data_IF_448390259263
#
_entry.id   IF_448390259263
#
_cell.length_a   1.000
_cell.length_b   1.000
_cell.length_c   1.000
_cell.angle_alpha   90.00
_cell.angle_beta   90.00
_cell.angle_gamma   90.00
#
_symmetry.space_group_name_H-M   'P 1'
#
loop_
_entity.id
_entity.type
_entity.pdbx_description
1 polymer ?
#
# COMPACT_ATOMS: atom_id res chain seq x y z
N UNK A 1 -19.35 -6.27 0.53
CA UNK A 1 -17.81 -6.55 0.89
C UNK A 1 -17.27 -5.28 1.56
N UNK A 2 -17.21 -4.60 2.73
CA UNK A 2 -16.20 -3.95 2.84
C UNK A 2 -15.02 -3.65 2.40
N UNK A 3 -14.38 -3.01 1.43
CA UNK A 3 -13.12 -3.14 1.57
C UNK A 3 -12.65 -1.20 1.65
N UNK A 4 -12.14 -1.64 2.79
CA UNK A 4 -11.78 -0.21 3.24
C UNK A 4 -10.46 0.31 2.88
N UNK A 5 -10.63 1.67 2.84
CA UNK A 5 -9.65 2.24 1.97
C UNK A 5 -8.79 3.94 2.89
N UNK A 6 -8.40 4.63 2.31
CA UNK A 6 -7.63 5.79 2.80
C UNK A 6 -8.16 6.87 2.31
N UNK A 7 -8.97 7.55 2.81
CA UNK A 7 -9.59 8.70 1.88
C UNK A 7 -8.69 9.20 1.88
N UNK A 8 -7.69 9.77 2.35
CA UNK A 8 -6.75 10.51 1.97
C UNK A 8 -6.19 10.28 0.75
N UNK A 9 -6.08 8.97 0.48
CA UNK A 9 -5.35 8.29 -0.69
C UNK A 9 -6.18 7.69 -1.67
N UNK A 10 -7.41 8.02 -1.57
CA UNK A 10 -8.46 7.30 -2.59
C UNK A 10 -8.24 7.72 -4.08
N UNK A 11 -7.76 8.65 -4.32
CA UNK A 11 -7.69 9.76 -5.99
C UNK A 11 -6.79 8.44 -6.66
N UNK A 12 -5.93 7.80 -5.76
CA UNK A 12 -4.55 6.96 -6.01
C UNK A 12 -4.71 5.47 -6.08
N UNK A 13 -5.80 5.06 -5.89
CA UNK A 13 -6.43 3.51 -5.92
C UNK A 13 -6.37 3.11 -7.65
N UNK A 14 -5.45 2.02 -7.89
CA UNK A 14 -5.72 1.47 -9.07
C UNK A 14 -6.14 0.30 -8.94
N UNK A 15 -6.60 -0.91 -7.79
CA UNK A 15 -7.65 -1.88 -7.78
C UNK A 15 -7.88 -2.21 -6.43
N UNK A 16 -8.96 -2.80 -6.36
CA UNK A 16 -9.38 -3.06 -5.10
C UNK A 16 -9.79 -4.28 -5.26
N UNK A 17 -9.37 -5.46 -4.60
CA UNK A 17 -9.90 -6.69 -4.60
C UNK A 17 -10.08 -7.78 -3.24
N UNK A 18 -10.11 -9.04 -3.83
CA UNK A 18 -10.53 -9.97 -2.51
C UNK A 18 -9.84 -11.21 -2.40
N UNK A 19 -8.63 -11.17 -1.91
CA UNK A 19 -7.89 -12.24 -2.37
C UNK A 19 -7.83 -13.24 -1.01
N UNK A 20 -8.69 -13.71 -0.34
CA UNK A 20 -9.38 -13.67 1.14
C UNK A 20 -9.53 -12.89 2.25
N UNK A 21 -8.86 -11.80 2.05
CA UNK A 21 -9.25 -10.41 2.64
C UNK A 21 -9.01 -9.28 1.72
N UNK A 22 -9.71 -8.00 2.29
CA UNK A 22 -9.80 -7.03 1.71
C UNK A 22 -8.23 -6.29 1.22
N UNK A 23 -8.02 -6.66 -0.33
CA UNK A 23 -6.52 -6.03 -0.65
C UNK A 23 -7.07 -4.31 -1.23
N UNK A 24 -6.27 -3.23 -1.09
CA UNK A 24 -5.98 -2.20 -2.22
C UNK A 24 -4.99 -1.60 -2.35
N UNK A 25 -4.91 -1.29 -3.70
CA UNK A 25 -3.32 -1.39 -4.50
C UNK A 25 -3.67 -0.22 -4.67
N UNK A 26 -2.58 0.83 -4.42
CA UNK A 26 -2.31 2.47 -4.52
C UNK A 26 -1.54 2.61 -5.84
N UNK A 27 -1.31 3.45 -6.20
CA UNK A 27 -0.51 3.66 -7.05
C UNK A 27 -0.28 5.50 -7.52
N UNK A 28 1.15 5.87 -7.23
CA UNK A 28 1.60 7.15 -6.87
C UNK A 28 2.11 7.68 -8.15
N UNK A 29 2.06 8.80 -8.09
CA UNK A 29 3.06 9.41 -9.28
C UNK A 29 4.23 9.20 -9.86
N UNK A 30 4.85 9.00 -8.17
CA UNK A 30 6.45 9.12 -8.06
C UNK A 30 7.04 7.82 -8.67
N UNK A 31 6.05 6.57 -9.46
CA UNK A 31 6.82 5.28 -9.26
C UNK A 31 6.27 4.29 -8.44
N UNK A 32 6.15 4.70 -7.41
CA UNK A 32 5.46 3.40 -6.55
C UNK A 32 4.51 3.51 -5.74
N UNK A 33 3.94 2.42 -5.06
CA UNK A 33 2.40 2.08 -4.60
C UNK A 33 2.46 1.58 -3.48
N UNK A 34 1.38 0.83 -3.14
CA UNK A 34 1.35 0.28 -2.15
C UNK A 34 0.45 -0.92 -2.14
N UNK A 35 0.50 -1.99 -1.53
CA UNK A 35 -0.61 -3.07 -1.69
C UNK A 35 -1.05 -2.84 -0.07
N UNK A 36 -2.22 -2.68 0.71
CA UNK A 36 -2.56 -2.62 1.49
C UNK A 36 -3.48 -3.71 1.82
N UNK A 37 -3.77 -4.55 3.04
CA UNK A 37 -4.05 -6.09 2.97
C UNK A 37 -4.93 -5.23 4.58
N UNK A 38 -6.02 -5.36 4.49
CA UNK A 38 -6.89 -5.59 5.91
C UNK A 38 -7.82 -6.98 6.81
N UNK A 39 -6.48 -7.23 7.82
CA UNK A 39 -6.94 -8.62 7.70
C UNK A 39 -8.00 -8.84 9.35
N UNK A 40 -8.77 -9.58 8.93
CA UNK A 40 -10.36 -9.65 10.30
C UNK A 40 -10.13 -10.29 11.06
N UNK A 41 -8.45 -9.86 11.44
CA UNK A 41 -7.77 -10.72 12.97
C UNK A 41 -7.41 -9.30 13.77
N UNK A 42 -7.88 -9.68 14.95
CA UNK A 42 -8.20 -8.38 16.07
C UNK A 42 -6.45 -8.00 15.98
N UNK A 43 -5.41 -9.08 16.01
CA UNK A 43 -3.60 -9.66 15.95
C UNK A 43 -3.26 -8.79 14.96
N UNK A 44 -3.98 -8.69 14.03
CA UNK A 44 -2.97 -8.86 12.69
C UNK A 44 -3.10 -7.29 11.92
N UNK A 45 -4.37 -6.35 12.17
CA UNK A 45 -4.70 -4.92 11.84
C UNK A 45 -4.25 -5.08 10.06
N UNK A 46 -3.22 -3.61 9.63
CA UNK A 46 -3.44 -3.46 8.36
C UNK A 46 -2.21 -3.83 8.18
N UNK A 47 -1.23 -4.75 6.93
CA UNK A 47 -0.60 -4.59 6.17
C UNK A 47 0.16 -4.00 5.23
N UNK A 48 0.69 -3.09 4.71
CA UNK A 48 1.24 -2.64 3.69
C UNK A 48 2.98 -3.15 3.27
N UNK A 49 2.59 -3.30 1.72
CA UNK A 49 4.09 -3.97 0.98
C UNK A 49 4.39 -2.58 0.51
N UNK A 50 5.44 -2.17 -0.04
CA UNK A 50 5.83 -1.03 -1.29
C UNK A 50 6.02 -1.51 -2.34
N UNK A 51 4.97 -0.73 -3.27
CA UNK A 51 5.17 -1.52 -4.41
C UNK A 51 6.02 -0.54 -5.28
N UNK A 52 6.83 -1.04 -6.44
CA UNK A 52 7.24 -0.70 -7.56
C UNK A 52 6.31 -0.51 -9.37
N UNK A 53 5.92 0.21 -9.89
CA UNK A 53 5.40 0.43 -10.73
C UNK A 53 6.31 0.15 -12.21
N UNK A 54 6.28 -0.49 -12.90
CA UNK A 54 6.71 -0.28 -14.28
C UNK A 54 6.19 0.47 -15.30
N UNK A 55 6.77 0.88 -16.70
CA UNK A 55 6.16 1.84 -17.65
C UNK A 55 4.74 0.97 -18.36
N UNK A 56 4.62 -0.18 -17.91
CA UNK A 56 3.28 -0.57 -18.06
C UNK A 56 2.05 -1.17 -17.45
N UNK A 57 2.72 -0.44 -16.47
CA UNK A 57 1.35 -0.54 -15.13
C UNK A 57 1.23 -1.58 -14.39
N UNK A 58 2.46 -2.31 -14.76
CA UNK A 58 2.74 -3.75 -14.33
C UNK A 58 3.82 -3.31 -12.71
N UNK A 59 3.65 -4.09 -11.67
CA UNK A 59 3.75 -4.27 -10.16
C UNK A 59 4.38 -5.32 -9.70
N UNK A 60 5.35 -4.82 -8.78
CA UNK A 60 5.78 -5.65 -7.93
C UNK A 60 6.64 -4.92 -6.34
N UNK A 61 6.72 -5.93 -5.42
CA UNK A 61 6.98 -5.77 -4.67
C UNK A 61 8.66 -5.37 -4.56
N UNK A 62 8.78 -4.31 -3.50
CA UNK A 62 10.16 -3.10 -3.50
C UNK A 62 10.29 -3.35 -2.09
N UNK A 63 11.41 -4.10 -1.99
CA UNK A 63 12.11 -4.27 -0.41
C UNK A 63 13.78 -3.68 -0.69
N UNK A 64 13.62 -2.29 -1.57
CA UNK A 64 14.86 -1.94 -1.19
C UNK A 64 14.48 -0.14 -0.96
N UNK A 65 13.30 -0.09 -0.82
CA UNK A 65 13.04 1.45 0.04
C UNK A 65 13.53 1.77 1.26
N UNK A 66 13.84 2.94 1.98
CA UNK A 66 14.26 3.23 3.46
C UNK A 66 12.60 3.17 4.35
N UNK A 67 11.92 3.17 3.60
CA UNK A 67 10.20 2.82 4.49
C UNK A 67 10.51 1.47 4.96
N UNK A 68 10.77 -0.04 4.00
CA UNK A 68 11.32 -1.42 5.07
C UNK A 68 11.47 -2.19 3.71
N UNK A 69 12.51 -3.16 4.60
CA UNK A 69 13.06 -3.92 3.89
C UNK A 69 12.16 -5.34 3.60
N UNK A 70 10.55 -5.45 3.90
CA UNK A 70 9.72 -6.12 3.98
C UNK A 70 8.43 -5.55 4.06
N UNK A 71 7.71 -6.44 4.74
CA UNK A 71 5.72 -6.13 4.86
C UNK A 71 6.03 -5.34 6.50
N UNK A 72 5.11 -4.02 6.21
CA UNK A 72 4.83 -3.93 7.80
C UNK A 72 3.27 -4.17 7.78
N UNK A 73 3.41 -4.69 8.82
CA UNK A 73 1.87 -5.44 9.82
C UNK A 73 1.34 -4.40 10.92
N UNK A 74 0.80 -5.17 11.63
CA UNK A 74 -0.17 -4.44 12.81
C UNK A 74 -0.77 -3.10 12.87
N UNK A 75 -0.57 -2.57 11.68
CA UNK A 75 -0.83 -0.95 11.48
C UNK A 75 -2.51 -0.66 12.03
N UNK A 76 -2.54 0.58 12.23
CA UNK A 76 -3.95 1.33 12.59
C UNK A 76 -4.59 2.03 11.41
N UNK A 77 -5.28 2.45 11.04
CA UNK A 77 -5.90 3.38 9.93
C UNK A 77 -4.70 4.13 10.28
N UNK A 78 -4.99 5.10 11.38
CA UNK A 78 -4.15 6.20 11.18
C UNK A 78 -2.75 5.61 10.74
N UNK A 79 -2.15 4.75 11.29
CA UNK A 79 -0.40 4.38 11.04
C UNK A 79 -0.48 3.87 9.24
N UNK A 80 -1.52 3.29 8.50
CA UNK A 80 -1.45 3.26 7.37
C UNK A 80 -1.22 4.26 6.62
N UNK A 81 -2.38 5.50 7.15
CA UNK A 81 -2.14 6.68 6.05
C UNK A 81 -0.51 7.05 6.55
N UNK A 82 0.05 7.20 7.62
CA UNK A 82 1.10 7.52 8.05
C UNK A 82 2.07 6.95 6.93
N UNK A 83 2.39 5.86 6.75
CA UNK A 83 3.31 5.22 5.85
C UNK A 83 2.91 4.95 4.78
N UNK A 84 1.59 5.43 4.10
CA UNK A 84 1.68 5.95 2.50
C UNK A 84 1.98 6.75 2.08
N UNK A 85 1.95 8.60 3.30
CA UNK A 85 2.07 9.82 2.86
C UNK A 85 3.83 9.37 2.64
N UNK A 86 4.50 8.35 3.68
CA UNK A 86 6.21 8.02 3.63
C UNK A 86 6.20 7.52 1.87
N UNK A 87 5.58 6.52 1.57
CA UNK A 87 5.73 6.40 -0.01
C UNK A 87 5.51 7.16 -0.70
N UNK A 88 4.26 7.71 -0.38
CA UNK A 88 3.88 9.05 -1.50
C UNK A 88 5.30 9.96 -1.80
N UNK A 89 5.84 10.24 -0.59
CA UNK A 89 7.22 11.13 -0.36
C UNK A 89 8.30 10.72 -1.42
N UNK A 90 8.86 9.54 -1.22
CA UNK A 90 9.81 9.13 -1.64
C UNK A 90 9.83 9.73 -3.10
N UNK A 91 11.71 9.77 -3.54
CA UNK A 91 12.22 10.07 -4.78
C UNK A 91 11.14 9.49 -5.72
N UNK A 92 10.76 10.33 -6.95
CA UNK A 92 10.72 9.70 -7.83
C UNK A 92 11.48 8.54 -8.56
N UNK A 93 10.80 7.30 -8.75
CA UNK A 93 11.95 6.10 -9.54
C UNK A 93 12.52 7.12 -11.10
N UNK A 94 13.27 6.26 -11.00
CA UNK A 94 14.28 6.52 -12.20
C UNK A 94 14.27 4.90 -13.01
#
# INVERSE_FOLDING_TARGET
MDLTYSEKFKDYIETQRDIGYPQTIYKFPNGYGASVIKFNYEYFGIEIAVLRFDENGNWDIDYSTPITDDVIGGLSEEERDNVLQQIFDLKERK
#
